data_IF_197360244401
#
_entry.id   IF_197360244401
#
_cell.length_a   1.000
_cell.length_b   1.000
_cell.length_c   1.000
_cell.angle_alpha   90.00
_cell.angle_beta   90.00
_cell.angle_gamma   90.00
#
_symmetry.space_group_name_H-M   'P 1'
#
loop_
_entity.id
_entity.type
_entity.pdbx_description
1 polymer ?
#
# COMPACT_ATOMS: atom_id res chain seq x y z
N UNK A 1 -22.57 28.88 10.21
CA UNK A 1 -21.44 29.80 10.85
C UNK A 1 -20.28 29.26 11.13
N UNK A 2 -19.23 29.54 10.75
CA UNK A 2 -17.81 29.21 11.12
C UNK A 2 -17.70 29.85 12.32
N UNK A 3 -17.29 29.40 13.17
CA UNK A 3 -17.03 30.32 14.85
C UNK A 3 -15.10 29.58 15.40
N UNK A 4 -14.36 30.49 14.97
CA UNK A 4 -13.03 30.70 14.89
C UNK A 4 -12.35 30.23 16.39
N UNK A 5 -13.31 30.85 17.49
CA UNK A 5 -12.72 30.96 18.71
C UNK A 5 -13.06 29.91 19.84
N UNK A 6 -13.05 28.67 19.52
CA UNK A 6 -13.51 27.96 20.48
C UNK A 6 -12.56 27.39 21.04
N UNK A 7 -11.17 26.58 20.37
CA UNK A 7 -10.38 26.08 21.01
C UNK A 7 -8.78 26.38 21.41
N UNK A 8 -8.02 27.43 22.33
CA UNK A 8 -6.34 27.90 22.06
C UNK A 8 -5.75 26.72 21.99
N UNK A 9 -5.34 26.66 20.91
CA UNK A 9 -4.33 25.88 19.88
C UNK A 9 -4.14 25.92 18.65
N UNK A 10 -3.06 26.28 17.86
CA UNK A 10 -3.18 26.00 16.79
C UNK A 10 -4.03 25.20 15.43
N UNK A 11 -5.29 25.40 15.78
CA UNK A 11 -5.97 24.99 14.41
C UNK A 11 -6.55 25.74 13.34
N UNK A 12 -5.95 24.98 12.25
CA UNK A 12 -5.86 25.60 10.97
C UNK A 12 -7.28 25.43 10.29
N UNK A 13 -8.43 25.25 10.71
CA UNK A 13 -9.48 24.93 10.44
C UNK A 13 -10.93 25.05 11.66
N UNK A 14 -11.81 25.47 11.35
CA UNK A 14 -13.09 26.01 11.90
C UNK A 14 -13.84 24.78 12.09
N UNK A 15 -14.33 24.39 13.50
CA UNK A 15 -14.91 23.02 13.43
C UNK A 15 -16.78 23.45 13.52
N UNK A 16 -17.74 23.04 13.29
CA UNK A 16 -19.13 23.06 13.32
C UNK A 16 -19.12 23.01 15.01
N UNK A 17 -20.15 23.93 14.89
CA UNK A 17 -20.69 23.45 16.85
C UNK A 17 -21.48 22.05 16.66
N UNK A 18 -22.28 21.92 15.87
CA UNK A 18 -22.89 20.54 15.60
C UNK A 18 -22.43 19.41 15.60
N UNK A 19 -20.99 19.31 15.11
CA UNK A 19 -20.83 18.55 15.14
C UNK A 19 -19.23 17.96 16.66
N UNK A 20 -19.68 18.77 17.90
CA UNK A 20 -18.80 18.84 19.08
C UNK A 20 -19.84 17.23 19.61
N UNK A 21 -21.09 17.36 19.34
CA UNK A 21 -21.81 16.33 20.28
C UNK A 21 -22.88 17.04 21.10
N UNK A 22 -23.50 16.53 21.93
CA UNK A 22 -24.78 16.24 22.19
C UNK A 22 -24.36 17.75 23.54
N UNK A 23 -25.29 18.90 23.66
CA UNK A 23 -24.98 19.70 24.40
C UNK A 23 -24.20 20.93 23.91
N UNK A 24 -23.65 20.58 22.81
CA UNK A 24 -22.90 21.83 21.87
C UNK A 24 -23.38 23.06 20.70
N UNK A 25 -24.97 22.21 20.97
CA UNK A 25 -25.29 22.95 19.63
C UNK A 25 -25.75 23.84 19.77
N UNK A 26 -25.60 25.02 18.87
CA UNK A 26 -25.91 26.82 19.54
C UNK A 26 -27.13 26.98 19.91
N UNK A 27 -28.28 26.03 20.06
CA UNK A 27 -29.03 25.93 21.24
C UNK A 27 -28.52 25.74 22.71
N UNK A 28 -28.34 24.79 23.04
CA UNK A 28 -27.69 24.12 23.86
C UNK A 28 -27.15 25.18 24.93
N UNK A 29 -25.78 25.47 23.84
CA UNK A 29 -25.19 26.80 24.11
C UNK A 29 -25.59 28.30 24.62
N UNK A 30 -26.77 28.40 24.23
CA UNK A 30 -28.18 29.94 24.66
C UNK A 30 -28.26 29.75 25.78
N UNK A 31 -28.91 28.30 25.90
CA UNK A 31 -29.48 28.17 27.63
C UNK A 31 -28.94 27.83 28.30
N UNK A 32 -27.56 27.81 28.18
CA UNK A 32 -26.64 27.53 29.43
C UNK A 32 -26.13 29.27 29.34
N UNK A 33 -25.96 29.91 28.39
CA UNK A 33 -25.32 31.67 28.49
C UNK A 33 -26.53 31.99 29.32
N UNK A 34 -28.23 31.67 29.02
CA UNK A 34 -29.38 32.55 29.45
C UNK A 34 -29.10 31.71 30.84
N UNK A 35 -28.72 30.64 31.57
CA UNK A 35 -28.79 30.21 32.50
C UNK A 35 -29.42 29.32 32.76
N UNK A 36 -30.01 28.78 31.53
CA UNK A 36 -31.91 27.99 31.91
C UNK A 36 -31.23 26.54 32.08
N UNK A 37 -30.01 26.16 31.74
CA UNK A 37 -29.13 24.89 31.65
C UNK A 37 -27.56 24.98 32.37
N UNK A 38 -27.32 23.64 33.48
CA UNK A 38 -25.91 23.80 33.49
C UNK A 38 -25.28 23.35 32.37
N UNK A 39 -24.45 23.61 32.06
CA UNK A 39 -23.02 23.00 31.60
C UNK A 39 -22.22 22.10 31.75
N UNK A 40 -22.74 20.72 31.61
CA UNK A 40 -21.72 19.77 32.26
C UNK A 40 -21.19 18.93 30.82
N UNK A 41 -19.51 19.64 31.31
CA UNK A 41 -18.81 19.10 29.95
C UNK A 41 -18.65 17.71 29.85
N UNK A 42 -19.80 16.75 28.97
CA UNK A 42 -19.06 15.80 28.42
C UNK A 42 -18.02 15.79 28.02
N UNK A 43 -17.24 14.95 29.24
CA UNK A 43 -16.29 14.36 28.92
C UNK A 43 -16.41 13.52 27.38
N UNK A 44 -15.82 13.88 26.67
CA UNK A 44 -16.05 13.25 25.40
C UNK A 44 -15.37 11.92 25.69
N UNK A 45 -16.39 10.31 26.03
CA UNK A 45 -15.40 9.10 26.15
C UNK A 45 -15.20 9.17 25.13
N UNK A 46 -14.17 9.82 24.62
CA UNK A 46 -12.59 9.19 23.27
C UNK A 46 -13.47 7.79 23.46
N UNK A 47 -14.21 7.57 22.20
CA UNK A 47 -14.13 6.03 22.06
C UNK A 47 -12.80 5.50 22.55
N UNK A 48 -12.34 4.32 22.92
CA UNK A 48 -11.27 3.65 23.31
C UNK A 48 -10.82 3.27 21.71
N UNK A 49 -9.85 4.87 21.41
CA UNK A 49 -8.67 4.24 20.79
C UNK A 49 -8.30 3.19 20.92
N UNK A 50 -8.35 1.60 20.60
CA UNK A 50 -7.95 0.68 20.93
C UNK A 50 -6.82 1.03 20.25
N UNK A 51 -5.32 1.24 20.97
CA UNK A 51 -3.62 1.69 20.44
C UNK A 51 -3.84 0.58 19.48
N UNK A 52 -3.75 0.96 18.35
CA UNK A 52 -3.47 -0.07 17.25
C UNK A 52 -1.73 0.06 17.55
N UNK A 53 -1.44 -1.48 18.35
CA UNK A 53 -0.57 -2.53 18.54
C UNK A 53 0.03 -2.15 17.45
N UNK A 54 1.40 -1.23 16.99
CA UNK A 54 2.02 -0.78 15.73
C UNK A 54 3.36 -1.19 16.46
N UNK A 55 4.44 -1.42 15.26
CA UNK A 55 5.67 -1.77 15.90
C UNK A 55 6.54 -0.47 16.10
N UNK A 56 5.44 1.25 16.09
CA UNK A 56 6.43 2.47 15.61
C UNK A 56 6.71 2.76 14.53
N UNK A 57 7.28 3.79 13.97
CA UNK A 57 8.02 3.70 12.97
C UNK A 57 9.92 3.26 13.07
N UNK A 58 10.48 3.22 12.15
CA UNK A 58 12.14 3.27 12.04
C UNK A 58 12.68 4.11 13.00
N UNK A 59 14.01 3.74 13.64
CA UNK A 59 14.80 4.64 14.74
C UNK A 59 15.92 5.54 13.57
N UNK A 60 15.92 6.78 14.46
CA UNK A 60 16.52 7.88 13.08
C UNK A 60 18.04 7.46 13.73
N UNK A 61 19.12 7.73 12.38
CA UNK A 61 20.56 7.37 12.50
C UNK A 61 20.73 8.83 13.62
N UNK A 62 21.01 9.54 14.46
CA UNK A 62 21.27 10.91 15.13
C UNK A 62 22.39 11.13 14.19
N UNK A 63 23.56 10.21 14.31
CA UNK A 63 25.18 10.41 13.96
C UNK A 63 24.72 10.92 12.61
N UNK A 64 24.70 9.43 11.53
CA UNK A 64 24.32 10.70 10.13
C UNK A 64 23.45 11.53 9.94
N UNK A 65 22.51 12.03 10.77
CA UNK A 65 22.06 13.28 10.51
C UNK A 65 22.70 14.61 10.99
N UNK A 66 23.29 14.72 12.16
CA UNK A 66 24.09 15.61 12.50
C UNK A 66 25.37 15.60 11.09
N UNK A 67 25.80 14.72 10.76
CA UNK A 67 26.88 14.67 9.92
C UNK A 67 26.17 15.42 8.92
N UNK A 68 25.17 14.99 8.34
CA UNK A 68 24.13 16.05 7.29
C UNK A 68 23.72 17.58 7.50
N UNK A 69 24.32 17.96 8.64
CA UNK A 69 24.21 19.28 8.92
C UNK A 69 23.22 19.87 10.16
N UNK A 70 22.59 18.70 10.44
CA UNK A 70 21.45 18.78 11.51
C UNK A 70 21.94 19.23 12.65
N UNK A 71 21.26 20.27 13.23
CA UNK A 71 22.12 20.91 14.67
C UNK A 71 21.34 20.06 15.79
N UNK A 72 22.03 20.19 17.04
CA UNK A 72 21.69 19.65 18.10
C UNK A 72 20.21 19.73 18.82
N UNK A 73 19.66 20.92 18.45
CA UNK A 73 17.89 20.69 18.80
C UNK A 73 17.64 19.77 17.81
N UNK A 74 18.18 18.95 16.94
CA UNK A 74 17.12 17.70 16.27
C UNK A 74 17.83 16.72 17.05
N UNK A 75 19.04 16.58 17.31
CA UNK A 75 19.22 15.38 17.85
C UNK A 75 18.37 15.10 19.29
N UNK A 76 18.38 15.97 20.12
CA UNK A 76 17.32 15.73 21.45
C UNK A 76 16.27 15.18 20.98
N UNK A 77 15.39 16.02 19.86
CA UNK A 77 14.22 15.48 19.27
C UNK A 77 14.47 13.80 19.05
N UNK A 78 15.29 14.24 18.04
CA UNK A 78 15.41 12.19 17.93
C UNK A 78 15.18 11.21 18.50
N UNK A 79 17.06 11.67 19.83
CA UNK A 79 16.48 11.02 21.02
C UNK A 79 15.18 10.48 21.57
N UNK A 80 14.55 11.56 22.29
CA UNK A 80 12.97 11.29 22.28
C UNK A 80 12.02 10.10 21.62
N UNK A 81 12.66 10.52 20.11
CA UNK A 81 11.75 9.91 19.06
C UNK A 81 11.66 8.20 19.30
N UNK A 82 13.08 8.37 19.26
CA UNK A 82 13.91 7.44 19.02
C UNK A 82 13.52 6.28 20.54
N UNK A 83 13.71 6.94 21.52
CA UNK A 83 13.06 6.50 22.85
C UNK A 83 11.59 5.47 22.66
N UNK A 84 10.85 6.26 21.89
CA UNK A 84 9.61 6.40 21.89
C UNK A 84 9.34 4.94 21.22
N UNK A 85 9.81 4.78 20.24
CA UNK A 85 9.64 4.11 18.83
C UNK A 85 10.14 2.93 19.33
N UNK A 86 11.46 2.84 20.06
CA UNK A 86 11.96 1.65 20.70
C UNK A 86 10.89 1.28 22.38
N UNK A 87 10.01 2.07 22.99
CA UNK A 87 9.32 1.52 23.92
C UNK A 87 8.01 0.89 23.08
N UNK A 88 7.52 1.32 22.22
CA UNK A 88 6.28 0.77 20.95
C UNK A 88 6.91 -0.66 20.12
N UNK A 89 8.35 -0.70 19.81
CA UNK A 89 8.46 -1.93 19.01
C UNK A 89 8.38 -3.13 20.32
N UNK A 90 9.09 -2.73 21.66
CA UNK A 90 9.02 -3.85 22.46
C UNK A 90 7.80 -4.08 23.14
N UNK A 91 7.09 -3.17 23.22
CA UNK A 91 5.61 -3.46 23.25
C UNK A 91 4.76 -4.18 22.72
N UNK A 92 5.18 -4.11 21.45
CA UNK A 92 4.86 -4.77 19.96
C UNK A 92 5.46 -6.35 19.85
N UNK A 93 6.37 -6.67 20.09
CA UNK A 93 7.22 -7.71 20.38
C UNK A 93 6.47 -8.74 21.31
N UNK A 94 6.69 -8.08 22.55
CA UNK A 94 5.90 -8.52 23.90
C UNK A 94 4.21 -8.95 23.79
N UNK A 95 3.80 -8.04 22.88
CA UNK A 95 2.27 -8.50 22.52
C UNK A 95 1.82 -9.66 21.69
N UNK A 96 2.94 -9.82 20.68
CA UNK A 96 3.04 -11.11 19.98
C UNK A 96 4.10 -11.80 19.84
N UNK A 97 4.48 -11.91 21.14
CA UNK A 97 5.22 -13.22 21.71
C UNK A 97 6.30 -13.37 20.54
N UNK A 98 7.29 -12.18 20.39
CA UNK A 98 8.36 -12.11 19.22
C UNK A 98 9.20 -11.61 20.21
N UNK A 99 9.58 -11.95 21.17
CA UNK A 99 10.87 -11.63 21.87
C UNK A 99 12.23 -11.92 21.50
N UNK A 100 12.02 -13.39 21.21
CA UNK A 100 13.46 -14.11 19.93
C UNK A 100 13.62 -13.17 18.99
N UNK A 101 14.39 -13.10 18.66
CA UNK A 101 15.21 -12.16 17.63
C UNK A 101 14.94 -13.48 16.49
N UNK A 102 15.37 -14.94 16.63
CA UNK A 102 14.92 -15.95 15.24
C UNK A 102 13.90 -15.99 14.88
N UNK A 103 12.67 -16.43 15.83
CA UNK A 103 11.62 -15.94 16.00
C UNK A 103 11.02 -15.07 14.81
N UNK A 104 11.33 -13.66 15.47
CA UNK A 104 11.36 -12.63 15.09
C UNK A 104 11.55 -12.44 13.23
N UNK A 105 12.80 -13.10 13.35
CA UNK A 105 13.38 -13.24 11.97
C UNK A 105 12.59 -13.96 11.10
N UNK A 106 12.41 -15.01 11.67
CA UNK A 106 11.60 -16.16 10.77
C UNK A 106 10.21 -15.65 10.30
N UNK A 107 9.44 -15.22 11.43
CA UNK A 107 8.25 -14.41 10.81
C UNK A 107 8.64 -13.34 9.89
N UNK A 108 9.45 -12.54 10.26
CA UNK A 108 9.62 -11.30 8.97
C UNK A 108 9.85 -11.98 7.56
N UNK A 109 10.84 -12.80 7.42
CA UNK A 109 10.70 -13.24 6.51
C UNK A 109 9.35 -14.30 5.56
N UNK A 110 8.50 -15.23 6.62
CA UNK A 110 7.46 -15.21 6.18
C UNK A 110 6.17 -14.43 5.54
N UNK A 111 6.17 -13.38 6.50
CA UNK A 111 5.42 -12.57 6.24
C UNK A 111 5.75 -11.70 4.79
N UNK A 112 7.08 -11.70 4.76
CA UNK A 112 7.51 -10.76 3.22
C UNK A 112 7.58 -12.12 1.92
N UNK A 113 7.73 -13.59 2.24
CA UNK A 113 7.37 -14.54 1.37
C UNK A 113 5.64 -14.06 0.41
N UNK A 114 4.98 -14.43 1.68
CA UNK A 114 3.23 -14.14 1.70
C UNK A 114 2.86 -12.81 0.78
N UNK A 115 3.70 -11.91 1.61
CA UNK A 115 3.25 -10.71 0.41
C UNK A 115 3.85 -11.26 -0.91
N UNK A 116 5.13 -11.64 -1.26
CA UNK A 116 5.36 -11.35 -2.21
C UNK A 116 4.47 -12.40 -3.13
N UNK A 117 4.18 -13.41 -2.91
CA UNK A 117 3.33 -14.63 -3.20
C UNK A 117 2.05 -14.11 -4.10
N UNK A 118 1.19 -13.31 -3.19
CA UNK A 118 -0.16 -12.76 -3.18
C UNK A 118 0.05 -11.50 -4.30
N UNK A 119 1.39 -10.44 -4.64
CA UNK A 119 1.77 -10.02 -5.59
C UNK A 119 2.06 -10.27 -6.59
N UNK A 120 2.56 -11.66 -6.68
CA UNK A 120 2.77 -12.26 -7.91
C UNK A 120 1.70 -12.53 -8.88
N UNK A 121 0.68 -13.29 -7.75
CA UNK A 121 -0.35 -13.84 -8.08
C UNK A 121 -1.28 -13.04 -8.71
N UNK A 122 -1.05 -11.69 -8.08
CA UNK A 122 -2.86 -10.56 -8.54
C UNK A 122 -1.55 -9.66 -10.51
N UNK A 123 -0.17 -9.95 -9.80
CA UNK A 123 0.14 -9.35 -11.40
C UNK A 123 -0.14 -10.43 -12.62
N UNK A 124 0.26 -11.79 -12.27
CA UNK A 124 -0.23 -13.13 -12.71
C UNK A 124 -1.61 -12.69 -13.77
N UNK A 125 -2.47 -12.53 -12.45
CA UNK A 125 -3.67 -12.21 -13.46
C UNK A 125 -4.39 -10.93 -13.93
N UNK A 126 -3.42 -9.55 -13.59
CA UNK A 126 -4.05 -8.46 -14.24
C UNK A 126 -3.04 -8.98 -16.00
N UNK A 127 -1.89 -9.28 -16.16
CA UNK A 127 -1.51 -9.68 -16.75
C UNK A 127 -1.93 -10.47 -18.33
N UNK A 128 -2.84 -11.73 -17.30
CA UNK A 128 -3.68 -13.07 -18.46
C UNK A 128 -5.03 -11.75 -18.94
N UNK A 129 -5.25 -10.83 -18.04
CA UNK A 129 -6.94 -9.93 -18.09
C UNK A 129 -6.23 -9.01 -19.22
N UNK A 130 -5.35 -8.82 -19.13
CA UNK A 130 -5.04 -7.52 -20.59
C UNK A 130 -4.88 -8.56 -21.43
N UNK A 131 -4.01 -10.22 -21.83
CA UNK A 131 -3.93 -10.64 -23.15
C UNK A 131 -5.11 -11.03 -23.57
N UNK A 132 -5.75 -11.42 -22.62
CA UNK A 132 -7.13 -11.81 -22.96
C UNK A 132 -7.94 -10.55 -23.44
N UNK A 133 -7.89 -8.94 -23.04
CA UNK A 133 -8.63 -8.26 -23.80
C UNK A 133 -7.87 -7.83 -25.04
N UNK A 134 -6.89 -8.11 -25.51
CA UNK A 134 -5.98 -8.33 -26.95
C UNK A 134 -6.36 -9.33 -27.88
N UNK A 135 -6.85 -10.77 -27.07
CA UNK A 135 -7.16 -11.44 -27.88
C UNK A 135 -8.57 -11.89 -28.11
N UNK A 136 -9.55 -10.68 -27.66
CA UNK A 136 -10.82 -10.36 -27.88
C UNK A 136 -11.14 -9.83 -29.03
N UNK A 137 -10.24 -8.39 -29.05
CA UNK A 137 -9.90 -7.53 -30.24
C UNK A 137 -9.43 -7.69 -31.19
N UNK A 138 -8.72 -8.97 -31.18
CA UNK A 138 -8.21 -9.30 -32.56
C UNK A 138 -9.30 -10.64 -32.90
N UNK A 139 -9.93 -11.34 -32.08
CA UNK A 139 -11.23 -12.11 -32.40
C UNK A 139 -12.33 -10.99 -33.24
N UNK A 140 -12.95 -10.19 -32.88
CA UNK A 140 -13.95 -9.14 -33.07
C UNK A 140 -13.89 -8.96 -34.50
N UNK A 141 -12.70 -8.41 -34.54
CA UNK A 141 -11.91 -7.71 -35.75
C UNK A 141 -11.93 -8.55 -37.21
N UNK A 142 -11.32 -9.84 -36.81
CA UNK A 142 -11.00 -11.02 -37.57
C UNK A 142 -12.63 -11.01 -38.15
N UNK A 143 -13.43 -11.28 -37.16
CA UNK A 143 -14.76 -11.85 -37.18
C UNK A 143 -15.39 -10.12 -38.30
N UNK A 144 -15.70 -9.55 -38.24
CA UNK A 144 -16.05 -8.22 -38.91
C UNK A 144 -15.35 -8.06 -40.02
N UNK A 145 -13.85 -8.42 -40.72
CA UNK A 145 -13.28 -7.88 -41.75
C UNK A 145 -13.26 -9.34 -42.48
N UNK A 146 -13.54 -10.66 -41.87
CA UNK A 146 -13.95 -11.72 -43.08
C UNK A 146 -14.22 -11.58 -44.20
N UNK A 147 -15.26 -11.65 -44.15
CA UNK A 147 -16.42 -10.91 -45.67
C UNK A 147 -15.63 -10.27 -46.34
N UNK A 148 -15.28 -8.78 -45.99
CA UNK A 148 -14.36 -8.14 -46.88
C UNK A 148 -12.89 -8.92 -47.34
N UNK A 149 -12.33 -9.48 -46.18
CA UNK A 149 -11.29 -10.28 -46.62
C UNK A 149 -11.21 -11.55 -47.62
N UNK A 150 -12.53 -12.31 -47.64
CA UNK A 150 -13.07 -13.34 -48.68
C UNK A 150 -13.59 -12.98 -49.78
N UNK A 151 -14.02 -11.38 -50.09
CA UNK A 151 -14.36 -10.69 -51.46
C UNK A 151 -12.86 -10.55 -51.92
N UNK A 152 -11.91 -9.81 -51.24
CA UNK A 152 -10.54 -9.59 -52.13
C UNK A 152 -9.86 -10.89 -52.32
N UNK A 153 -9.61 -12.12 -51.64
CA UNK A 153 -9.05 -13.14 -52.31
C UNK A 153 -9.98 -13.63 -53.75
N UNK A 154 -10.96 -13.51 -53.58
CA UNK A 154 -11.98 -13.72 -54.30
C UNK A 154 -11.90 -13.42 -56.27
N UNK A 155 -11.60 -11.48 -55.69
CA UNK A 155 -11.41 -10.56 -56.41
C UNK A 155 -9.67 -10.64 -57.12
N UNK A 156 -9.17 -12.27 -56.85
CA UNK A 156 -7.59 -12.29 -57.34
C UNK A 156 -6.85 -11.05 -56.60
N UNK A 157 -6.68 -10.64 -55.19
CA UNK A 157 -6.12 -9.48 -54.99
C UNK A 157 -6.02 -8.27 -55.36
N UNK A 158 -6.98 -7.78 -56.36
CA UNK A 158 -6.93 -6.65 -56.82
C UNK A 158 -6.15 -5.67 -56.13
N UNK A 159 -5.49 -4.88 -56.63
CA UNK A 159 -5.12 -3.19 -56.51
C UNK A 159 -6.10 -2.37 -56.06
N UNK A 160 -6.60 -2.08 -57.22
CA UNK A 160 -8.52 -1.50 -57.02
C UNK A 160 -9.43 -1.92 -55.63
N UNK A 161 -9.63 -3.13 -55.52
CA UNK A 161 -9.88 -3.75 -54.13
C UNK A 161 -9.41 -3.87 -52.81
N UNK A 162 -8.41 -3.50 -52.97
CA UNK A 162 -7.06 -3.12 -51.80
C UNK A 162 -7.39 -1.85 -51.28
N UNK A 163 -7.56 -1.26 -52.35
CA UNK A 163 -7.71 0.95 -51.95
C UNK A 163 -8.95 0.84 -51.68
N UNK A 164 -10.15 0.47 -51.94
CA UNK A 164 -11.07 0.33 -51.44
C UNK A 164 -11.34 -0.16 -49.96
N UNK A 165 -11.04 -0.77 -49.68
CA UNK A 165 -11.15 -1.33 -48.63
C UNK A 165 -9.86 -1.38 -47.52
N UNK A 166 -8.38 -0.33 -47.47
CA UNK A 166 -7.39 -0.89 -47.16
C UNK A 166 -7.38 -1.35 -45.63
N UNK A 167 -7.94 -0.01 -44.80
CA UNK A 167 -8.10 -0.38 -43.78
C UNK A 167 -9.17 -2.08 -43.16
N UNK A 168 -10.01 -2.44 -43.82
CA UNK A 168 -10.44 -3.56 -43.37
C UNK A 168 -9.63 -4.78 -43.64
N UNK A 169 -8.94 -5.08 -44.45
CA UNK A 169 -8.05 -5.76 -44.77
C UNK A 169 -7.03 -5.85 -44.60
N UNK A 170 -6.48 -4.53 -43.87
CA UNK A 170 -5.01 -4.56 -42.52
C UNK A 170 -5.42 -5.21 -41.57
N UNK A 171 -6.09 -4.42 -40.83
CA UNK A 171 -7.03 -5.39 -39.61
C UNK A 171 -6.93 -6.77 -39.54
N UNK A 172 -7.45 -7.29 -40.97
CA UNK A 172 -8.01 -8.46 -40.94
C UNK A 172 -6.38 -9.75 -41.19
N UNK A 173 -5.81 -8.58 -41.36
CA UNK A 173 -4.11 -9.37 -41.41
C UNK A 173 -3.38 -8.87 -40.34
N UNK A 174 -3.77 -8.35 -39.72
CA UNK A 174 -2.94 -8.05 -38.64
C UNK A 174 -3.78 -9.17 -37.52
N UNK A 175 -4.92 -9.54 -37.23
CA UNK A 175 -5.50 -10.22 -36.29
C UNK A 175 -5.14 -11.40 -36.82
N UNK A 176 -4.83 -11.79 -38.36
CA UNK A 176 -4.22 -13.29 -38.32
C UNK A 176 -3.00 -13.38 -37.93
N UNK A 177 -2.16 -12.32 -38.56
CA UNK A 177 -0.46 -12.30 -37.96
C UNK A 177 -0.75 -12.63 -36.50
N UNK A 178 -1.72 -12.04 -35.82
CA UNK A 178 -1.48 -12.23 -34.10
C UNK A 178 -2.31 -13.42 -33.93
N UNK A 179 -3.09 -14.09 -34.56
CA UNK A 179 -3.23 -15.66 -34.27
C UNK A 179 -2.08 -16.51 -34.63
N UNK A 180 -1.42 -16.35 -36.01
CA UNK A 180 -0.19 -17.25 -36.23
C UNK A 180 1.35 -17.35 -35.56
N UNK A 181 0.73 -16.17 -34.43
CA UNK A 181 1.84 -15.87 -33.84
C UNK A 181 1.87 -16.57 -32.48
N UNK A 182 0.81 -16.34 -32.02
CA UNK A 182 0.53 -17.76 -30.65
C UNK A 182 0.17 -18.96 -31.10
N UNK A 183 -0.08 -19.37 -31.99
CA UNK A 183 0.01 -20.81 -32.42
C UNK A 183 -0.87 -21.52 -31.88
N UNK A 184 -2.11 -20.71 -31.99
CA UNK A 184 -3.44 -21.67 -31.81
C UNK A 184 -3.85 -21.56 -33.39
N UNK A 185 -3.74 -23.52 -32.56
CA UNK A 185 -4.71 -24.84 -33.62
C UNK A 185 -6.26 -24.12 -33.50
N UNK A 186 -6.78 -23.94 -32.74
CA UNK A 186 -8.57 -23.40 -33.14
C UNK A 186 -8.60 -22.09 -32.19
N UNK A 187 -9.03 -21.21 -32.39
CA UNK A 187 -9.11 -19.77 -31.47
C UNK A 187 -10.40 -19.90 -30.40
N UNK A 188 -9.99 -19.55 -29.65
CA UNK A 188 -10.79 -19.69 -28.35
C UNK A 188 -12.34 -18.86 -29.07
N UNK A 189 -13.71 -18.88 -27.95
CA UNK A 189 -14.58 -18.22 -27.85
C UNK A 189 -14.67 -17.16 -27.11
N UNK A 190 -15.33 -16.21 -27.47
CA UNK A 190 -15.61 -15.12 -26.87
C UNK A 190 -16.20 -15.36 -25.48
N UNK A 191 -17.14 -16.13 -25.54
CA UNK A 191 -18.18 -16.75 -24.27
C UNK A 191 -16.95 -17.23 -23.48
N UNK A 192 -16.24 -18.34 -23.79
CA UNK A 192 -14.68 -18.76 -22.68
C UNK A 192 -13.71 -17.75 -22.66
N UNK A 193 -13.40 -16.92 -23.53
CA UNK A 193 -12.90 -15.70 -22.88
C UNK A 193 -13.26 -14.86 -21.93
N UNK A 194 -14.22 -14.75 -21.69
CA UNK A 194 -15.20 -13.94 -21.10
C UNK A 194 -15.82 -14.48 -19.76
N UNK A 195 -15.35 -16.15 -19.87
CA UNK A 195 -15.48 -16.37 -18.35
C UNK A 195 -14.42 -16.73 -17.36
N UNK A 196 -12.96 -16.89 -18.27
CA UNK A 196 -12.00 -17.27 -17.67
C UNK A 196 -11.47 -15.48 -17.39
N UNK A 197 -11.88 -14.32 -17.77
CA UNK A 197 -11.42 -13.44 -17.04
C UNK A 197 -12.76 -13.29 -16.23
N UNK A 198 -13.60 -13.32 -16.22
CA UNK A 198 -14.45 -13.10 -14.95
C UNK A 198 -13.79 -14.02 -13.64
N UNK A 199 -13.36 -14.47 -13.66
CA UNK A 199 -12.84 -16.34 -12.80
C UNK A 199 -11.43 -15.39 -12.27
N UNK A 200 -10.47 -14.78 -13.10
CA UNK A 200 -9.57 -14.12 -13.05
C UNK A 200 -9.72 -12.65 -11.82
N UNK A 201 -11.09 -11.75 -12.79
CA UNK A 201 -11.35 -10.74 -11.90
C UNK A 201 -11.73 -11.02 -10.48
N UNK A 202 -12.49 -12.75 -10.15
CA UNK A 202 -13.09 -12.66 -8.79
C UNK A 202 -11.76 -12.96 -8.13
N UNK A 203 -10.97 -13.76 -8.58
CA UNK A 203 -9.19 -14.24 -7.93
C UNK A 203 -8.53 -13.24 -7.32
N UNK A 204 -8.43 -12.22 -8.24
CA UNK A 204 -7.73 -10.44 -8.32
C UNK A 204 -8.75 -10.00 -6.74
N UNK A 205 -9.65 -9.92 -7.24
CA UNK A 205 -10.72 -9.23 -5.65
C UNK A 205 -10.32 -9.92 -4.64
N UNK A 206 -10.76 -11.49 -4.67
CA UNK A 206 -10.15 -12.19 -3.20
C UNK A 206 -8.60 -12.01 -2.70
N UNK A 207 -7.56 -12.33 -3.74
CA UNK A 207 -6.27 -11.87 -3.52
C UNK A 207 -5.95 -10.47 -3.21
N UNK A 208 -6.63 -9.73 -3.38
CA UNK A 208 -6.42 -7.96 -3.31
C UNK A 208 -7.10 -7.98 -1.64
N UNK A 209 -7.20 -9.08 -1.17
CA UNK A 209 -8.30 -8.40 0.01
C UNK A 209 -7.32 -9.02 1.49
N UNK A 210 -6.65 -9.93 0.91
CA UNK A 210 -5.37 -10.67 1.14
C UNK A 210 -4.06 -9.77 1.77
N UNK A 211 -4.22 -9.34 0.46
CA UNK A 211 -2.69 -8.30 0.17
C UNK A 211 -2.66 -7.48 1.01
N UNK A 212 -3.77 -6.83 1.47
CA UNK A 212 -3.46 -5.30 1.96
C UNK A 212 -3.38 -6.15 3.67
N UNK A 213 -3.61 -6.65 4.17
CA UNK A 213 -3.64 -7.38 5.15
C UNK A 213 -2.23 -7.77 5.56
N UNK A 214 -1.59 -9.06 4.54
CA UNK A 214 -0.12 -8.98 4.53
C UNK A 214 0.51 -8.04 4.32
N UNK A 215 0.33 -6.90 3.57
CA UNK A 215 1.13 -6.10 3.62
C UNK A 215 1.50 -5.37 4.80
N UNK A 216 0.31 -5.07 5.55
CA UNK A 216 0.46 -4.49 6.74
C UNK A 216 1.29 -5.22 7.94
N UNK A 217 1.35 -6.68 7.56
CA UNK A 217 1.91 -7.09 8.84
C UNK A 217 2.75 -7.51 8.54
N UNK A 218 3.76 -7.54 7.19
CA UNK A 218 4.88 -7.76 6.52
C UNK A 218 5.61 -6.40 7.03
N UNK A 219 4.85 -5.47 7.00
CA UNK A 219 5.10 -4.00 7.17
C UNK A 219 5.73 -3.62 8.82
N UNK A 220 4.38 -4.20 9.78
CA UNK A 220 4.70 -3.98 10.67
C UNK A 220 6.22 -4.87 11.41
N UNK A 221 6.39 -6.44 11.15
CA UNK A 221 7.02 -7.15 11.07
C UNK A 221 8.44 -6.56 10.67
N UNK A 222 8.78 -6.24 9.87
CA UNK A 222 10.48 -5.94 8.53
C UNK A 222 10.64 -4.41 9.89
N UNK A 223 9.66 -3.41 10.37
CA UNK A 223 10.17 -2.11 11.14
C UNK A 223 10.29 -2.88 12.67
N UNK A 224 9.40 -3.66 13.19
CA UNK A 224 10.07 -4.20 14.07
C UNK A 224 11.95 -4.39 14.26
N UNK A 225 11.88 -5.87 13.06
CA UNK A 225 13.03 -6.35 13.07
C UNK A 225 13.99 -4.89 12.75
N UNK A 226 14.21 -4.34 11.82
CA UNK A 226 14.80 -3.41 11.45
C UNK A 226 15.13 -2.56 13.14
N UNK A 227 14.72 -1.89 13.81
CA UNK A 227 14.84 -1.36 15.17
C UNK A 227 15.85 -2.61 16.02
N UNK A 228 15.32 -3.83 15.89
CA UNK A 228 15.77 -4.66 16.92
C UNK A 228 17.36 -4.88 16.00
N UNK A 229 17.74 -4.79 14.95
CA UNK A 229 18.88 -5.02 14.44
C UNK A 229 19.59 -3.51 14.85
N UNK A 230 19.05 -2.40 14.65
CA UNK A 230 19.52 -0.96 14.91
C UNK A 230 19.97 -0.99 16.50
N UNK A 231 19.10 -1.32 17.23
CA UNK A 231 19.73 -1.60 18.89
C UNK A 231 20.54 -2.44 19.12
N UNK A 232 20.54 -3.35 18.61
CA UNK A 232 22.14 -4.58 18.34
C UNK A 232 23.30 -3.85 18.14
N UNK A 233 23.31 -3.10 16.86
CA UNK A 233 24.28 -2.47 16.00
C UNK A 233 25.03 -1.50 17.28
N UNK A 234 24.06 -0.50 18.30
CA UNK A 234 23.98 0.70 18.99
C UNK A 234 25.07 -0.27 20.18
N UNK A 235 24.52 -1.27 21.03
CA UNK A 235 25.23 -2.14 21.79
C UNK A 235 26.52 -2.08 21.74
N UNK A 236 26.76 -3.02 20.26
CA UNK A 236 27.91 -3.67 19.74
C UNK A 236 29.25 -2.45 19.99
N UNK A 237 28.83 -0.99 19.41
CA UNK A 237 29.74 0.30 18.80
C UNK A 237 29.84 0.65 20.65
N UNK A 238 28.44 0.65 21.05
CA UNK A 238 28.83 0.88 22.53
C UNK A 238 30.01 0.52 23.39
N UNK A 239 30.15 -1.02 23.36
CA UNK A 239 30.76 -1.90 24.05
C UNK A 239 32.20 -2.03 23.63
N UNK A 240 32.62 -1.84 22.33
CA UNK A 240 33.62 -1.41 21.61
C UNK A 240 34.80 -0.29 22.20
N UNK A 241 33.26 0.66 22.07
CA UNK A 241 33.92 2.00 22.46
C UNK A 241 34.51 2.18 24.03
N UNK A 242 33.83 1.48 24.66
CA UNK A 242 34.16 0.75 25.98
C UNK A 242 35.56 0.35 26.11
N UNK A 243 35.78 -0.86 25.43
CA UNK A 243 37.04 -2.02 25.33
C UNK A 243 38.13 -0.78 24.87
N UNK A 244 37.85 0.12 24.15
CA UNK A 244 39.21 1.00 23.64
C UNK A 244 39.49 2.19 25.00
N UNK A 245 38.69 2.47 25.53
CA UNK A 245 38.83 3.05 26.49
C UNK A 245 39.26 2.49 27.84
N UNK A 246 39.00 1.68 28.34
CA UNK A 246 39.54 0.67 28.71
C UNK A 246 41.30 0.18 29.03
N UNK A 247 41.89 -0.30 27.41
CA UNK A 247 42.94 -0.63 27.41
C UNK A 247 43.57 0.70 26.95
N UNK A 248 43.07 1.99 27.28
CA UNK A 248 43.51 3.28 27.15
C UNK A 248 44.15 4.09 28.30
N UNK A 249 43.28 3.44 29.15
CA UNK A 249 43.40 3.39 30.43
C UNK A 249 44.61 2.78 31.01
N UNK A 250 44.76 1.39 30.56
CA UNK A 250 45.60 0.37 31.41
C UNK A 250 46.63 0.78 30.45
N UNK A 251 47.21 1.49 29.56
CA UNK A 251 48.50 2.14 29.16
C UNK A 251 48.79 3.31 29.15
N UNK A 252 48.35 4.00 30.00
CA UNK A 252 48.65 5.47 31.19
C UNK A 252 49.22 4.92 32.62
#
# INVERSE_FOLDING_TARGET
KKDPSLLGGEQKKSIRMDTLGDGYTPADLRAVIAGEKAHTPQKNAAAPVKPEKRSGNLLVDIQAKLRAGKGAGYARWATLFNLKQMAQTVAYLQDHELLDYAVLSEKAAAASAHFNELSARIKAAEKRMAEIAVLREHIVNYAKTRDTYVAYRKAGYSKKFLAEHESEITIHKAAKNYFDGLGFKKLPTIKALNTEYAELLAEKKAAYADYRKAREEMKELLTAKANIDRILELDKEQEEANERREKEAEQR
#
